data_IF_820449823002
#
_entry.id   IF_820449823002
#
_cell.length_a   1.000
_cell.length_b   1.000
_cell.length_c   1.000
_cell.angle_alpha   90.00
_cell.angle_beta   90.00
_cell.angle_gamma   90.00
#
_symmetry.space_group_name_H-M   'P 1'
#
loop_
_entity.id
_entity.type
_entity.pdbx_description
1 polymer ?
#
# COMPACT_ATOMS: atom_id res chain seq x y z
N UNK A 1 26.31 24.40 20.94
CA UNK A 1 26.51 23.47 19.79
C UNK A 1 25.50 22.95 19.38
N UNK A 2 24.63 23.36 18.55
CA UNK A 2 23.45 22.72 18.31
C UNK A 2 23.64 21.08 17.39
N UNK A 3 23.89 19.89 17.25
CA UNK A 3 23.84 18.70 16.80
C UNK A 3 22.75 18.96 15.82
N UNK A 4 23.11 18.96 14.57
CA UNK A 4 22.43 18.49 13.41
C UNK A 4 22.59 16.92 13.16
N UNK A 5 21.07 16.66 13.53
CA UNK A 5 21.10 15.07 13.68
C UNK A 5 20.75 14.87 11.56
N UNK A 6 21.77 15.38 11.11
CA UNK A 6 21.09 14.83 9.86
C UNK A 6 20.39 12.88 9.50
N UNK A 7 19.10 13.21 10.09
CA UNK A 7 18.73 12.28 9.33
C UNK A 7 18.75 11.49 7.84
N UNK A 8 19.52 10.20 7.98
CA UNK A 8 20.35 9.96 6.74
C UNK A 8 18.87 10.16 5.64
N UNK A 9 19.19 10.14 4.48
CA UNK A 9 17.85 10.31 3.54
C UNK A 9 17.37 9.16 2.92
N UNK A 10 16.73 8.33 3.95
CA UNK A 10 16.16 7.08 3.73
C UNK A 10 14.74 7.83 2.19
N UNK A 11 15.40 7.51 1.15
CA UNK A 11 14.54 8.14 -0.19
C UNK A 11 13.69 6.57 0.02
N UNK A 12 12.44 7.20 1.02
CA UNK A 12 11.34 6.26 1.08
C UNK A 12 10.61 6.45 -0.32
N UNK A 13 10.92 5.75 -1.19
CA UNK A 13 10.92 6.33 -2.47
C UNK A 13 9.36 5.04 -3.36
N UNK A 14 9.37 4.34 -2.66
CA UNK A 14 7.86 3.79 -3.18
C UNK A 14 7.14 3.19 -1.91
N UNK A 15 5.96 3.15 -2.46
CA UNK A 15 4.76 2.56 -1.65
C UNK A 15 3.47 2.21 -2.16
N UNK A 16 2.85 1.37 -1.44
CA UNK A 16 1.79 0.30 -2.27
C UNK A 16 0.16 1.06 -1.46
N UNK A 17 -0.58 1.59 -2.15
CA UNK A 17 -1.95 2.32 -1.43
C UNK A 17 -3.08 1.36 -2.54
N UNK A 18 -3.40 0.83 -1.17
CA UNK A 18 -4.43 -0.08 -1.03
C UNK A 18 -6.12 0.03 -0.51
N UNK A 19 -6.61 0.82 -2.28
CA UNK A 19 -8.03 0.93 -1.85
C UNK A 19 -8.89 -0.04 -1.66
N UNK A 20 -9.92 0.16 -0.65
CA UNK A 20 -10.70 -1.14 -0.39
C UNK A 20 -11.96 -0.75 -0.23
N UNK A 21 -12.89 -0.85 -0.74
CA UNK A 21 -14.53 -1.20 -0.94
C UNK A 21 -15.29 -2.28 0.43
N UNK A 22 -15.55 -1.57 0.87
CA UNK A 22 -16.25 -2.54 1.81
C UNK A 22 -17.86 -3.08 1.37
N UNK A 23 -18.65 -3.75 1.55
CA UNK A 23 -19.81 -4.24 1.18
C UNK A 23 -21.03 -3.26 1.68
N UNK A 24 -20.51 -2.81 2.59
CA UNK A 24 -21.62 -1.62 3.35
C UNK A 24 -21.40 -0.58 2.92
N UNK A 25 -20.69 -0.03 2.00
CA UNK A 25 -20.61 1.36 0.97
C UNK A 25 -19.44 2.40 1.39
N UNK A 26 -18.93 1.59 2.27
CA UNK A 26 -17.54 2.50 3.30
C UNK A 26 -16.53 2.13 2.37
N UNK A 27 -14.86 3.11 2.24
CA UNK A 27 -14.18 2.88 1.91
C UNK A 27 -12.70 3.26 3.15
N UNK A 28 -12.06 1.78 2.23
CA UNK A 28 -10.56 2.01 3.65
C UNK A 28 -9.67 2.42 2.65
N UNK A 29 -8.11 2.42 3.25
CA UNK A 29 -7.16 2.51 2.53
C UNK A 29 -6.21 1.87 3.34
N UNK A 30 -5.61 0.81 2.56
CA UNK A 30 -3.54 0.56 3.18
C UNK A 30 -2.65 1.30 2.54
N UNK A 31 -1.72 1.56 3.49
CA UNK A 31 -0.80 2.39 2.73
C UNK A 31 0.87 1.66 3.53
N UNK A 32 1.39 1.16 2.23
CA UNK A 32 2.36 0.07 2.54
C UNK A 32 3.51 1.20 2.42
N UNK A 33 4.73 1.78 2.98
CA UNK A 33 6.02 2.51 2.62
C UNK A 33 6.64 1.08 3.02
N UNK A 34 7.84 1.07 1.55
CA UNK A 34 8.80 0.34 1.91
C UNK A 34 10.05 1.51 0.79
N UNK A 35 11.67 0.13 1.22
CA UNK A 35 12.53 1.35 0.16
C UNK A 35 13.52 0.20 0.48
N UNK A 36 13.16 -0.97 -0.13
CA UNK A 36 13.84 -1.83 -0.65
C UNK A 36 13.70 -2.04 -2.40
N UNK A 37 14.75 -1.73 -2.92
CA UNK A 37 14.42 -2.26 -4.65
C UNK A 37 14.28 -3.53 -5.11
N UNK A 38 14.50 -4.62 -3.96
CA UNK A 38 15.04 -5.39 -4.70
C UNK A 38 13.60 -6.70 -4.33
N UNK A 39 12.38 -5.90 -3.75
CA UNK A 39 11.36 -6.38 -3.16
C UNK A 39 10.36 -6.31 -4.59
N UNK A 40 9.97 -7.12 -5.01
CA UNK A 40 9.02 -7.60 -6.27
C UNK A 40 8.14 -6.86 -5.31
N UNK A 41 7.09 -6.00 -6.52
CA UNK A 41 6.07 -5.52 -6.00
C UNK A 41 5.11 -7.03 -5.71
N UNK A 42 5.15 -7.95 -6.61
CA UNK A 42 4.06 -8.84 -6.65
C UNK A 42 4.11 -9.50 -5.37
N UNK A 43 5.59 -10.15 -4.62
CA UNK A 43 5.70 -10.40 -3.37
C UNK A 43 4.63 -9.21 -2.44
N UNK A 44 4.86 -7.69 -2.19
CA UNK A 44 4.35 -7.17 -1.74
C UNK A 44 2.70 -7.34 -1.54
N UNK A 45 2.29 -7.19 -2.35
CA UNK A 45 0.75 -7.68 -3.21
C UNK A 45 0.50 -8.81 -2.36
N UNK A 46 0.71 -9.94 -2.69
CA UNK A 46 0.76 -11.18 -1.71
C UNK A 46 0.82 -11.08 -0.25
N UNK A 47 2.36 -10.60 0.21
CA UNK A 47 1.89 -10.28 1.62
C UNK A 47 0.77 -9.55 2.10
N UNK A 48 0.08 -8.13 1.64
CA UNK A 48 -1.45 -7.35 2.00
C UNK A 48 -2.13 -8.77 1.58
N UNK A 49 -2.41 -9.12 0.44
CA UNK A 49 -3.83 -10.19 0.05
C UNK A 49 -3.70 -11.30 1.74
N UNK A 50 -2.31 -11.40 1.99
CA UNK A 50 -2.25 -12.71 2.92
C UNK A 50 -2.96 -11.97 4.16
N UNK A 51 -2.41 -10.61 4.22
CA UNK A 51 -2.49 -9.90 6.15
C UNK A 51 -3.68 -9.81 5.72
N UNK A 52 -5.04 -9.20 4.72
CA UNK A 52 -5.49 -8.89 4.80
C UNK A 52 -7.06 -10.16 5.16
N UNK A 53 -6.32 -10.98 4.34
CA UNK A 53 -6.92 -12.44 3.89
C UNK A 53 -6.96 -13.57 5.52
N UNK A 54 -6.05 -12.76 6.47
CA UNK A 54 -5.93 -13.53 7.53
C UNK A 54 -7.02 -12.96 8.96
N UNK A 55 -7.44 -11.80 8.36
CA UNK A 55 -8.47 -11.56 9.26
C UNK A 55 -10.28 -11.44 8.66
N UNK A 56 -9.98 -12.72 9.01
CA UNK A 56 -11.32 -13.28 8.30
C UNK A 56 -12.39 -12.83 7.65
N UNK A 57 -13.21 -11.86 9.30
CA UNK A 57 -14.45 -11.04 9.20
C UNK A 57 -14.22 -10.09 8.92
N UNK A 58 -13.04 -9.08 8.54
CA UNK A 58 -12.57 -8.31 7.45
C UNK A 58 -13.01 -8.25 6.21
N UNK A 59 -12.13 -9.71 5.59
CA UNK A 59 -11.87 -9.85 4.74
C UNK A 59 -13.18 -10.35 3.75
N UNK A 60 -14.87 -10.74 4.80
CA UNK A 60 -15.57 -11.35 4.20
C UNK A 60 -16.74 -9.87 3.92
N UNK A 61 -16.37 -8.72 4.36
CA UNK A 61 -16.52 -7.64 4.03
C UNK A 61 -15.99 -6.48 3.42
N UNK A 62 -14.87 -7.14 2.44
CA UNK A 62 -14.47 -6.56 1.55
C UNK A 62 -15.39 -6.89 0.27
N UNK A 63 -15.86 -6.03 -0.71
CA UNK A 63 -16.71 -5.83 -1.94
C UNK A 63 -15.68 -5.75 -2.97
N UNK A 64 -14.15 -4.84 -3.03
CA UNK A 64 -13.02 -4.62 -3.93
C UNK A 64 -11.93 -4.57 -3.51
N UNK A 65 -11.14 -4.32 -4.01
CA UNK A 65 -9.76 -3.43 -3.05
C UNK A 65 -8.99 -3.31 -5.09
N UNK A 66 -8.21 -2.21 -4.29
CA UNK A 66 -7.64 -1.32 -5.75
C UNK A 66 -6.05 -1.59 -5.14
N UNK A 67 -5.26 -1.64 -6.14
CA UNK A 67 -3.49 -1.29 -5.87
C UNK A 67 -3.14 -0.75 -6.40
N UNK A 68 -1.98 0.60 -6.12
CA UNK A 68 -1.51 1.55 -7.33
C UNK A 68 -0.26 1.88 -6.19
N UNK A 69 0.56 1.36 -7.18
CA UNK A 69 2.02 1.70 -6.61
C UNK A 69 2.36 3.14 -7.34
N UNK A 70 3.01 3.73 -5.78
CA UNK A 70 3.39 4.81 -6.07
C UNK A 70 4.96 5.03 -5.54
N UNK A 71 5.33 5.91 -6.28
CA UNK A 71 6.59 6.73 -5.51
C UNK A 71 6.27 8.01 -4.78
N UNK A 72 7.35 8.23 -3.78
CA UNK A 72 7.25 9.70 -2.77
C UNK A 72 8.14 10.18 -3.44
N UNK A 73 7.40 11.28 -3.88
CA UNK A 73 8.81 12.15 -4.41
C UNK A 73 8.37 13.96 -3.54
N UNK A 74 9.02 14.34 -2.64
CA UNK A 74 8.81 15.68 -1.83
C UNK A 74 8.16 15.49 -1.26
N UNK A 75 7.46 14.05 -0.69
CA UNK A 75 6.37 13.92 0.62
C UNK A 75 4.96 13.77 -0.45
N UNK A 76 4.66 13.76 -1.48
CA UNK A 76 3.65 13.34 -2.39
C UNK A 76 3.84 11.84 -2.76
N UNK A 77 2.82 11.32 -2.83
CA UNK A 77 2.36 9.90 -3.15
C UNK A 77 2.33 10.50 -5.04
N UNK A 78 2.82 9.55 -5.60
CA UNK A 78 2.64 9.98 -7.50
C UNK A 78 2.81 8.32 -7.74
N UNK A 79 1.84 8.15 -8.28
CA UNK A 79 1.29 6.68 -8.90
C UNK A 79 2.28 6.55 -10.01
N UNK A 80 2.40 5.66 -9.97
CA UNK A 80 3.57 5.08 -10.93
C UNK A 80 2.93 3.56 -12.11
N UNK A 81 2.43 2.66 -10.96
CA UNK A 81 1.72 1.85 -11.87
C UNK A 81 0.40 1.47 -11.30
N UNK A 82 -0.70 0.83 -11.62
CA UNK A 82 -1.87 0.63 -11.35
C UNK A 82 -2.22 -0.64 -11.73
N UNK A 83 -3.00 -1.13 -10.59
CA UNK A 83 -3.44 -2.81 -11.37
C UNK A 83 -5.07 -2.49 -11.30
N UNK A 84 -5.45 -3.96 -11.57
CA UNK A 84 -6.75 -3.92 -11.96
C UNK A 84 -7.56 -3.80 -10.22
N UNK A 85 -8.16 -3.35 -10.87
CA UNK A 85 -9.42 -3.79 -9.30
C UNK A 85 -10.49 -4.85 -9.22
N UNK A 86 -9.82 -5.56 -8.33
CA UNK A 86 -10.44 -7.45 -7.52
C UNK A 86 -11.71 -6.88 -6.94
N UNK A 87 -12.67 -8.17 -7.77
CA UNK A 87 -13.99 -7.82 -7.13
C UNK A 87 -14.43 -8.84 -6.40
N UNK A 88 -14.65 -9.58 -4.96
CA UNK A 88 -14.76 -10.57 -4.36
C UNK A 88 -16.73 -11.03 -4.25
N UNK A 89 -16.77 -12.12 -4.77
CA UNK A 89 -18.29 -11.73 -4.32
C UNK A 89 -18.35 -12.47 -3.22
#
# INVERSE_FOLDING_TARGET
>A
MSIKLELPQTTFSQTIVTDIELKNGKNTQIITIFNNNEIDFEELAIGLDTAINRQVEFYKNIKSKKHTLCSIKTGVLKGFAFFPKVEFN
#
